data_IF_886062530895
#
_entry.id   IF_886062530895
#
_cell.length_a   1.000
_cell.length_b   1.000
_cell.length_c   1.000
_cell.angle_alpha   90.00
_cell.angle_beta   90.00
_cell.angle_gamma   90.00
#
_symmetry.space_group_name_H-M   'P 1'
#
loop_
_entity.id
_entity.type
_entity.pdbx_description
1 polymer ?
#
# COMPACT_ATOMS: atom_id res chain seq x y z
N UNK A 1 -9.65 10.30 1.13
CA UNK A 1 -9.81 9.37 2.23
C UNK A 1 -8.58 8.51 3.01
N UNK A 2 -8.18 8.18 4.02
CA UNK A 2 -7.47 6.98 4.58
C UNK A 2 -7.76 5.92 5.51
N UNK A 3 -7.40 4.68 5.83
CA UNK A 3 -7.72 4.07 6.52
C UNK A 3 -6.60 4.42 8.16
N UNK A 4 -7.15 4.00 8.99
CA UNK A 4 -6.91 3.93 10.59
C UNK A 4 -5.80 3.10 10.59
N UNK A 5 -4.48 3.52 11.08
CA UNK A 5 -3.14 2.02 11.50
C UNK A 5 -2.35 2.49 10.10
N UNK A 6 -2.80 3.38 9.50
CA UNK A 6 -1.65 3.62 7.64
C UNK A 6 -0.56 3.95 8.18
N UNK A 7 0.29 4.22 6.86
CA UNK A 7 1.99 4.51 7.46
C UNK A 7 2.10 4.89 5.73
N UNK A 8 2.04 6.19 5.12
CA UNK A 8 2.35 6.33 3.79
C UNK A 8 3.54 7.03 3.93
N UNK A 9 4.07 7.49 4.50
CA UNK A 9 5.45 8.22 4.86
C UNK A 9 5.43 9.30 6.20
N UNK A 10 6.82 10.04 5.68
CA UNK A 10 7.04 11.14 6.68
C UNK A 10 6.66 12.99 6.04
N UNK A 11 5.88 12.84 5.16
CA UNK A 11 5.85 14.19 4.32
C UNK A 11 4.33 14.59 4.82
N UNK A 12 4.05 16.03 5.26
CA UNK A 12 3.13 16.55 5.20
C UNK A 12 1.62 16.09 5.28
N UNK A 13 1.59 16.03 3.93
CA UNK A 13 0.47 15.04 3.47
C UNK A 13 0.28 13.83 4.63
N UNK A 14 1.15 13.17 4.10
CA UNK A 14 1.32 12.19 4.64
C UNK A 14 1.15 11.67 6.24
N UNK A 15 1.41 12.15 6.64
CA UNK A 15 1.63 12.62 8.41
C UNK A 15 0.10 13.22 8.90
N UNK A 16 -0.86 13.84 8.05
CA UNK A 16 -1.94 14.34 7.71
C UNK A 16 -3.24 13.12 7.75
N UNK A 17 -2.80 12.39 7.25
CA UNK A 17 -3.45 10.85 7.21
C UNK A 17 -3.17 9.91 8.12
N UNK A 18 -2.24 9.97 8.66
CA UNK A 18 -1.72 9.55 10.27
C UNK A 18 -2.83 9.81 11.23
N UNK A 19 -3.53 8.99 11.95
CA UNK A 19 -3.41 8.47 13.34
C UNK A 19 -2.71 7.92 14.33
N UNK A 20 -1.38 7.85 13.94
CA UNK A 20 -0.09 7.45 15.18
C UNK A 20 0.06 8.85 15.87
N UNK A 21 -0.10 8.91 17.18
CA UNK A 21 0.28 9.99 17.52
C UNK A 21 2.02 10.12 17.91
N UNK A 22 2.55 9.56 17.43
CA UNK A 22 4.16 9.37 17.44
C UNK A 22 4.71 10.19 16.26
N UNK A 23 3.39 10.12 14.88
CA UNK A 23 4.24 10.53 13.95
C UNK A 23 3.17 12.22 14.09
N UNK A 24 2.25 12.52 14.33
CA UNK A 24 1.21 13.75 14.78
C UNK A 24 1.79 14.83 15.46
N UNK A 25 2.19 14.29 16.60
CA UNK A 25 1.82 14.94 17.55
C UNK A 25 3.78 16.18 17.77
N UNK A 26 3.32 17.54 17.62
CA UNK A 26 3.82 18.54 17.50
C UNK A 26 4.02 18.70 16.36
N UNK A 27 3.89 18.41 15.24
CA UNK A 27 3.76 18.36 13.63
C UNK A 27 2.86 18.84 12.78
N UNK A 28 2.47 19.76 13.31
CA UNK A 28 1.33 20.84 12.59
C UNK A 28 1.56 21.75 12.13
N UNK A 29 0.85 22.57 11.15
CA UNK A 29 -0.24 22.07 11.02
C UNK A 29 -0.93 20.96 9.81
N UNK A 30 -1.70 20.77 10.29
CA UNK A 30 -1.93 19.50 9.14
C UNK A 30 -2.90 20.36 7.74
N UNK A 31 -2.90 19.38 7.20
CA UNK A 31 -3.48 19.40 5.44
C UNK A 31 -4.93 19.10 5.86
N UNK A 32 -5.95 20.10 5.84
CA UNK A 32 -7.51 19.77 6.09
C UNK A 32 -7.80 19.11 4.63
N UNK A 33 -9.16 18.09 4.70
CA UNK A 33 -9.93 17.75 3.73
C UNK A 33 -9.62 16.07 3.95
N UNK A 34 -9.05 16.15 4.78
CA UNK A 34 -8.56 14.12 5.53
C UNK A 34 -9.45 13.73 6.09
N UNK A 35 -9.97 12.50 6.08
CA UNK A 35 -11.09 11.72 6.65
C UNK A 35 -10.39 10.47 7.06
N UNK A 36 -10.27 9.93 7.49
CA UNK A 36 -10.16 8.08 8.33
C UNK A 36 -11.22 7.40 8.17
N UNK A 37 -11.33 6.22 8.11
CA UNK A 37 -12.07 5.31 7.92
C UNK A 37 -11.76 3.93 9.09
N UNK A 38 -12.06 3.44 9.55
CA UNK A 38 -11.35 1.83 10.29
C UNK A 38 -10.54 1.06 9.00
N UNK A 39 -9.81 0.89 9.05
CA UNK A 39 -9.31 -0.61 8.34
C UNK A 39 -9.50 -1.63 8.71
N UNK A 40 -10.23 -2.57 7.69
CA UNK A 40 -10.71 -3.61 7.65
C UNK A 40 -12.11 -3.93 7.64
N UNK A 41 -13.24 -2.89 7.87
CA UNK A 41 -14.18 -2.15 7.72
C UNK A 41 -15.18 -1.72 6.66
N UNK A 42 -15.51 -2.50 6.37
CA UNK A 42 -16.46 -1.78 5.01
C UNK A 42 -17.30 -1.11 4.71
N UNK A 43 -18.72 -1.32 6.36
CA UNK A 43 -19.19 -0.60 6.59
C UNK A 43 -19.21 0.57 7.38
N UNK A 44 -17.62 1.26 8.02
CA UNK A 44 -16.89 2.81 7.82
C UNK A 44 -17.05 3.32 6.63
N UNK A 45 -16.33 2.69 5.70
CA UNK A 45 -16.58 2.91 4.49
C UNK A 45 -17.64 3.62 3.57
N UNK A 46 -18.36 2.48 3.49
CA UNK A 46 -19.82 2.78 3.01
C UNK A 46 -20.21 4.14 3.73
N UNK A 47 -20.40 4.24 4.81
CA UNK A 47 -21.15 5.35 5.60
C UNK A 47 -20.34 6.60 5.63
N UNK A 48 -19.28 6.60 5.31
CA UNK A 48 -18.10 7.72 4.51
C UNK A 48 -18.87 8.06 3.66
N UNK A 49 -19.15 7.25 2.83
CA UNK A 49 -19.03 7.10 1.38
C UNK A 49 -20.35 7.91 0.95
N UNK A 50 -21.34 7.12 1.40
CA UNK A 50 -22.90 7.57 1.71
C UNK A 50 -23.43 9.11 2.24
N UNK A 51 -22.58 9.81 2.95
CA UNK A 51 -22.72 10.97 3.56
C UNK A 51 -21.95 11.85 2.43
N UNK A 52 -20.84 11.70 2.12
CA UNK A 52 -19.81 13.01 1.56
C UNK A 52 -19.17 12.59 0.41
N UNK A 53 -19.65 11.42 -0.35
CA UNK A 53 -18.90 10.40 -1.68
C UNK A 53 -18.90 11.95 -2.55
N UNK A 54 -19.14 12.58 -3.13
CA UNK A 54 -19.69 13.78 -3.93
C UNK A 54 -18.44 15.18 -3.56
N UNK A 55 -17.67 14.72 -1.94
CA UNK A 55 -16.54 15.16 -1.81
C UNK A 55 -15.37 14.98 -1.67
N UNK A 56 -15.45 13.28 -2.65
CA UNK A 56 -14.29 12.60 -1.92
C UNK A 56 -13.59 12.22 -3.00
N UNK A 57 -12.23 13.06 -3.29
CA UNK A 57 -11.56 12.26 -4.84
C UNK A 57 -10.97 11.37 -4.79
N UNK A 58 -10.48 10.68 -3.66
CA UNK A 58 -9.60 9.56 -3.73
C UNK A 58 -9.83 8.70 -2.19
N UNK A 59 -9.29 7.55 -2.10
CA UNK A 59 -9.10 6.22 -1.29
C UNK A 59 -8.17 6.46 -1.39
N UNK A 60 -7.21 6.14 -0.25
CA UNK A 60 -5.34 5.55 -0.09
C UNK A 60 -5.57 4.59 0.77
N UNK A 61 -4.95 3.34 0.66
CA UNK A 61 -5.10 2.50 1.55
C UNK A 61 -3.73 1.20 1.06
N UNK A 62 -3.40 0.69 2.06
CA UNK A 62 -2.64 0.28 2.08
C UNK A 62 -2.63 -1.74 1.66
N UNK A 63 -2.62 -2.82 0.72
CA UNK A 63 -3.07 -3.74 0.82
C UNK A 63 -2.84 -4.82 1.96
N UNK A 64 -1.93 -4.56 2.82
CA UNK A 64 -1.26 -5.16 3.85
C UNK A 64 -0.98 -4.02 4.69
N UNK A 65 -1.20 -3.66 5.81
CA UNK A 65 -0.57 -2.63 6.57
C UNK A 65 0.86 -3.10 7.36
N UNK A 66 1.97 -2.73 6.92
CA UNK A 66 3.19 -3.02 7.52
C UNK A 66 3.50 -2.45 8.64
N UNK A 67 3.46 -1.15 9.21
CA UNK A 67 3.91 -0.70 10.08
C UNK A 67 3.10 -0.74 11.29
N UNK A 68 1.50 -1.22 10.94
CA UNK A 68 0.72 -1.18 12.49
C UNK A 68 0.98 -2.53 12.84
N UNK A 69 1.77 -3.45 11.96
CA UNK A 69 2.28 -4.92 12.84
C UNK A 69 1.90 -5.99 11.80
N UNK A 70 1.88 -5.42 10.52
CA UNK A 70 1.79 -6.46 9.04
C UNK A 70 0.03 -7.09 9.37
N UNK A 71 -0.83 -6.11 9.28
CA UNK A 71 -2.35 -5.93 9.32
C UNK A 71 -2.66 -6.84 7.82
N UNK A 72 -3.06 -8.30 7.77
CA UNK A 72 -4.00 -8.31 6.53
C UNK A 72 -5.10 -8.22 6.69
N UNK A 73 -5.92 -7.99 6.11
CA UNK A 73 -7.03 -7.38 6.00
C UNK A 73 -8.14 -8.75 5.52
N UNK A 74 -9.16 -8.96 5.70
CA UNK A 74 -10.02 -9.87 5.07
C UNK A 74 -10.01 -10.12 3.57
N UNK A 75 -9.94 -11.36 3.28
CA UNK A 75 -9.83 -11.41 1.85
C UNK A 75 -10.85 -10.55 1.03
N UNK A 76 -12.18 -10.49 1.48
CA UNK A 76 -13.29 -9.75 0.75
C UNK A 76 -13.14 -8.07 0.74
N UNK A 77 -12.25 -7.34 1.70
CA UNK A 77 -11.69 -6.22 2.36
C UNK A 77 -11.64 -5.31 0.85
N UNK A 78 -10.46 -5.71 0.07
CA UNK A 78 -9.98 -4.74 -1.14
C UNK A 78 -10.86 -4.92 -2.08
N UNK A 79 -11.69 -6.00 -2.60
CA UNK A 79 -12.67 -6.43 -3.41
C UNK A 79 -14.21 -5.16 -3.49
N UNK A 80 -14.79 -5.33 -2.01
CA UNK A 80 -15.41 -4.35 -1.64
C UNK A 80 -14.81 -3.00 -1.95
N UNK A 81 -13.87 -2.36 -1.14
CA UNK A 81 -13.65 -1.05 -1.38
C UNK A 81 -13.28 -0.79 -2.92
N UNK A 82 -12.85 -1.48 -3.93
CA UNK A 82 -12.82 -1.56 -5.29
C UNK A 82 -14.48 -0.97 -5.60
N UNK A 83 -15.75 -1.76 -5.51
CA UNK A 83 -16.47 -1.93 -5.62
C UNK A 83 -17.09 -0.40 -5.33
N UNK A 84 -16.73 -0.18 -4.07
CA UNK A 84 -17.21 1.31 -3.34
C UNK A 84 -16.87 2.37 -4.41
N UNK A 85 -15.83 2.25 -4.43
CA UNK A 85 -14.27 3.35 -5.06
C UNK A 85 -15.40 3.52 -6.61
N UNK A 86 -15.36 2.94 -7.23
CA UNK A 86 -16.06 2.66 -8.54
C UNK A 86 -17.67 2.98 -8.49
N UNK A 87 -18.40 2.54 -7.51
CA UNK A 87 -19.63 3.10 -7.23
C UNK A 87 -19.43 4.92 -7.02
N UNK A 88 -18.91 5.47 -6.23
CA UNK A 88 -18.90 6.81 -5.80
C UNK A 88 -18.01 7.49 -6.55
N UNK A 89 -17.76 7.11 -8.40
CA UNK A 89 -16.78 7.82 -8.70
C UNK A 89 -15.53 8.20 -7.69
N UNK A 90 -14.85 7.38 -7.09
CA UNK A 90 -13.95 7.72 -6.04
C UNK A 90 -12.77 6.90 -6.68
N UNK A 91 -11.25 7.52 -6.57
CA UNK A 91 -10.11 6.58 -7.30
C UNK A 91 -9.60 6.06 -6.31
N UNK A 92 -9.34 4.89 -6.31
CA UNK A 92 -8.81 4.02 -5.69
C UNK A 92 -7.31 4.20 -5.37
N UNK A 93 -6.45 4.66 -4.31
CA UNK A 93 -5.17 4.52 -4.16
C UNK A 93 -4.65 3.49 -3.82
N UNK A 94 -3.26 2.76 -4.02
CA UNK A 94 -3.12 1.55 -3.64
C UNK A 94 -1.68 2.20 -3.34
N UNK A 95 -1.10 1.99 -1.79
CA UNK A 95 0.16 1.98 -1.26
C UNK A 95 1.04 0.79 -1.72
N UNK A 96 1.90 0.25 -2.42
CA UNK A 96 2.28 -0.71 -2.73
C UNK A 96 4.00 -0.74 -2.32
N UNK A 97 4.29 0.69 -1.60
CA UNK A 97 5.62 0.82 -1.13
C UNK A 97 6.26 0.09 -0.55
N UNK A 98 5.47 -1.28 0.65
CA UNK A 98 5.95 -2.26 1.50
C UNK A 98 5.72 -3.53 0.71
N UNK A 99 4.59 -3.46 0.13
CA UNK A 99 3.78 -4.54 -0.66
C UNK A 99 4.51 -5.18 -1.85
N UNK A 100 4.79 -4.06 -2.11
CA UNK A 100 4.78 -4.41 -3.99
C UNK A 100 6.37 -5.14 -4.17
N UNK A 101 6.89 -5.45 -5.45
CA UNK A 101 7.91 -5.65 -5.98
C UNK A 101 8.38 -7.50 -5.19
N UNK A 102 7.00 -7.96 -5.43
CA UNK A 102 7.15 -9.99 -5.11
C UNK A 102 6.68 -10.13 -3.73
N UNK A 103 7.36 -9.11 -2.46
CA UNK A 103 7.40 -9.27 -1.33
C UNK A 103 6.17 -10.16 -1.10
N UNK A 104 4.69 -9.97 -1.11
CA UNK A 104 4.09 -10.56 -0.85
C UNK A 104 3.44 -12.07 -1.61
N UNK A 105 3.92 -12.59 -2.53
CA UNK A 105 4.28 -13.81 -3.32
C UNK A 105 3.58 -13.30 -4.73
N UNK A 106 2.92 -12.41 -4.85
CA UNK A 106 2.60 -11.46 -6.40
C UNK A 106 3.54 -10.40 -6.88
N UNK A 107 3.54 -10.24 -7.74
CA UNK A 107 4.30 -8.99 -8.19
C UNK A 107 3.90 -7.81 -7.46
N UNK A 108 2.77 -7.07 -6.99
CA UNK A 108 1.97 -6.14 -6.33
C UNK A 108 1.06 -7.11 -5.58
N UNK A 109 1.08 -6.68 -4.25
CA UNK A 109 -0.07 -7.05 -3.50
C UNK A 109 -1.64 -6.75 -4.08
N UNK A 110 -1.82 -6.40 -4.88
CA UNK A 110 -3.54 -5.91 -5.01
C UNK A 110 -3.62 -7.03 -6.00
N UNK A 111 -2.89 -7.78 -6.61
CA UNK A 111 -3.32 -8.71 -7.50
C UNK A 111 -3.81 -10.05 -6.38
N UNK A 112 -3.16 -10.32 -5.70
CA UNK A 112 -3.60 -10.77 -4.70
C UNK A 112 -5.01 -10.58 -4.08
N UNK A 113 -5.54 -9.46 -4.64
CA UNK A 113 -7.02 -9.18 -3.97
C UNK A 113 -8.29 -9.34 -5.68
N UNK A 114 -7.55 -9.43 -6.57
CA UNK A 114 -7.88 -9.33 -8.35
C UNK A 114 -8.48 -7.99 -8.23
N UNK A 115 -8.05 -7.03 -7.85
CA UNK A 115 -8.56 -5.48 -7.46
C UNK A 115 -7.54 -4.48 -9.13
N UNK A 116 -8.10 -3.79 -9.65
CA UNK A 116 -7.32 -2.57 -10.37
C UNK A 116 -7.52 -1.25 -9.72
N UNK A 117 -6.36 -0.89 -9.10
CA UNK A 117 -6.58 0.47 -8.33
C UNK A 117 -6.19 1.32 -9.59
N UNK A 118 -6.45 2.59 -9.12
CA UNK A 118 -6.44 4.03 -10.13
C UNK A 118 -5.05 4.94 -10.38
N UNK A 119 -4.76 4.45 -9.26
CA UNK A 119 -3.39 5.10 -8.71
C UNK A 119 -2.45 4.06 -7.63
N UNK A 120 -1.21 3.89 -8.01
CA UNK A 120 -0.43 2.94 -7.31
C UNK A 120 0.81 3.72 -6.62
N UNK A 121 1.32 3.87 -5.51
CA UNK A 121 2.46 4.48 -4.84
C UNK A 121 3.60 3.50 -4.96
N UNK A 122 4.81 3.31 -5.61
CA UNK A 122 5.41 2.08 -5.21
C UNK A 122 6.94 2.93 -4.86
N UNK A 123 7.86 1.87 -4.52
CA UNK A 123 9.35 2.49 -3.36
C UNK A 123 9.91 1.67 -2.71
N UNK A 124 10.93 1.40 -1.91
CA UNK A 124 11.66 0.34 -1.63
C UNK A 124 12.41 -0.53 -2.49
N UNK A 125 11.60 -1.57 -2.05
CA UNK A 125 12.13 -2.63 -3.13
C UNK A 125 12.41 -2.66 -4.68
N UNK A 126 11.38 -0.97 -5.39
CA UNK A 126 11.92 -0.69 -6.40
C UNK A 126 13.19 -0.07 -6.74
N UNK A 127 13.76 -0.01 -5.83
CA UNK A 127 15.56 0.07 -6.33
C UNK A 127 16.36 -0.44 -5.85
N UNK A 128 15.82 -1.74 -5.91
CA UNK A 128 16.66 -3.00 -5.61
C UNK A 128 17.76 -3.40 -4.65
N UNK A 129 17.50 -2.49 -3.57
CA UNK A 129 18.65 -2.28 -2.36
C UNK A 129 19.89 -1.65 -3.13
N UNK A 130 20.53 -1.17 -4.28
CA UNK A 130 21.22 -0.17 -4.60
C UNK A 130 20.66 1.37 -4.59
N UNK A 131 20.24 1.59 -5.02
CA UNK A 131 19.38 3.52 -5.27
C UNK A 131 17.92 3.91 -4.33
N UNK A 132 17.92 4.79 -3.91
CA UNK A 132 16.38 5.39 -3.13
C UNK A 132 15.53 5.20 -4.64
N UNK A 133 14.68 4.69 -4.86
CA UNK A 133 13.68 4.57 -5.89
C UNK A 133 12.19 4.76 -5.88
N UNK A 134 11.41 5.71 -6.04
CA UNK A 134 10.14 5.76 -6.09
C UNK A 134 9.32 6.75 -7.08
N UNK A 135 8.34 5.93 -7.40
CA UNK A 135 7.40 6.70 -8.62
C UNK A 135 5.76 6.17 -8.28
N UNK A 136 5.25 6.80 -9.23
CA UNK A 136 3.86 6.76 -8.85
C UNK A 136 3.31 6.53 -10.51
N UNK A 137 2.62 4.94 -9.88
CA UNK A 137 2.21 4.19 -11.51
C UNK A 137 0.44 4.80 -12.00
N UNK A 138 -0.34 5.00 -12.79
CA UNK A 138 -1.63 5.17 -12.62
C UNK A 138 -2.46 4.98 -14.00
N UNK A 139 -3.66 4.96 -14.17
CA UNK A 139 -4.45 4.96 -14.87
C UNK A 139 -3.95 6.54 -16.00
N UNK A 140 -3.89 6.34 -17.63
CA UNK A 140 -3.54 7.58 -18.10
C UNK A 140 -4.77 8.77 -17.65
N UNK A 141 -5.90 8.88 -17.70
CA UNK A 141 -6.96 9.25 -18.04
C UNK A 141 -6.68 10.38 -16.48
N UNK A 142 -6.13 9.14 -15.60
CA UNK A 142 -5.78 10.46 -14.14
C UNK A 142 -4.45 10.45 -13.88
N UNK A 143 -3.34 10.52 -14.56
CA UNK A 143 -2.23 10.60 -14.90
C UNK A 143 -1.68 12.08 -15.27
N UNK A 144 -2.38 11.95 -16.66
CA UNK A 144 -2.40 12.70 -17.76
C UNK A 144 -3.10 14.00 -17.32
N UNK A 145 -3.84 14.54 -16.35
CA UNK A 145 -4.41 15.61 -15.90
C UNK A 145 -3.16 17.03 -15.02
N UNK A 146 -1.96 15.98 -14.88
CA UNK A 146 -0.78 17.02 -14.78
C UNK A 146 0.07 17.87 -15.62
N UNK A 147 -0.39 18.67 -16.12
CA UNK A 147 0.02 19.17 -16.86
C UNK A 147 2.17 19.44 -17.08
N UNK A 148 2.69 19.15 -17.66
CA UNK A 148 4.15 19.81 -18.19
C UNK A 148 4.78 20.78 -17.04
N UNK A 149 5.21 20.71 -16.00
CA UNK A 149 5.86 21.81 -15.20
C UNK A 149 5.11 21.81 -14.02
N UNK A 150 3.36 21.57 -14.17
CA UNK A 150 2.36 21.09 -12.47
C UNK A 150 3.39 20.95 -11.53
N UNK A 151 4.20 19.70 -11.62
CA UNK A 151 4.76 19.05 -10.45
C UNK A 151 6.53 18.93 -10.94
N UNK A 152 7.16 18.20 -9.86
CA UNK A 152 8.56 18.04 -10.17
C UNK A 152 9.76 17.93 -9.10
N UNK A 153 10.83 17.67 -8.96
CA UNK A 153 11.72 16.69 -8.23
C UNK A 153 13.35 17.06 -8.86
N UNK A 154 13.71 17.56 -8.07
CA UNK A 154 15.42 18.18 -8.78
C UNK A 154 16.17 16.27 -8.72
N UNK A 155 15.50 15.58 -8.56
CA UNK A 155 15.92 13.81 -8.94
C UNK A 155 15.14 12.90 -9.82
N UNK A 156 14.05 13.48 -9.86
CA UNK A 156 13.29 12.76 -10.98
C UNK A 156 13.72 12.49 -11.64
N UNK A 157 13.32 11.51 -12.39
CA UNK A 157 14.08 10.72 -13.62
C UNK A 157 15.74 10.70 -13.80
N UNK A 158 16.27 10.85 -12.52
CA UNK A 158 17.85 10.70 -12.43
C UNK A 158 17.87 9.51 -12.91
N UNK A 159 19.22 9.16 -13.95
CA UNK A 159 19.04 8.28 -15.19
C UNK A 159 19.80 6.79 -14.12
N UNK A 160 20.76 6.97 -13.39
CA UNK A 160 21.06 5.97 -12.50
C UNK A 160 20.20 5.37 -11.60
N UNK A 161 19.28 6.33 -11.06
CA UNK A 161 18.01 5.61 -10.35
C UNK A 161 16.96 4.74 -11.42
N UNK A 162 16.60 5.29 -12.44
CA UNK A 162 15.95 5.19 -13.81
C UNK A 162 16.30 3.68 -13.91
N UNK A 163 17.77 3.45 -14.15
CA UNK A 163 18.69 2.67 -14.90
C UNK A 163 18.46 0.97 -13.74
N UNK A 164 18.72 1.68 -12.49
CA UNK A 164 18.51 0.59 -11.11
C UNK A 164 17.19 -0.22 -10.64
N UNK A 165 16.23 1.06 -10.72
CA UNK A 165 14.84 0.53 -10.87
C UNK A 165 14.25 -0.80 -11.94
N UNK A 166 14.87 -0.18 -13.34
CA UNK A 166 14.18 -0.70 -14.53
C UNK A 166 15.15 -2.81 -14.30
N UNK A 167 16.29 -2.60 -13.68
CA UNK A 167 16.81 -4.12 -13.35
C UNK A 167 16.65 -4.83 -12.02
N UNK A 168 16.28 -3.42 -10.94
CA UNK A 168 15.27 -4.55 -10.35
C UNK A 168 13.83 -4.88 -10.55
N UNK A 169 13.22 -4.43 -11.27
CA UNK A 169 12.10 -5.06 -12.04
C UNK A 169 12.56 -6.38 -12.50
N UNK A 170 13.57 -6.01 -13.42
CA UNK A 170 13.81 -7.12 -14.24
C UNK A 170 14.26 -8.43 -13.56
N UNK A 171 15.28 -8.10 -12.55
CA UNK A 171 15.22 -9.43 -11.76
C UNK A 171 14.19 -10.54 -11.05
N UNK A 172 13.37 -9.44 -10.51
CA UNK A 172 12.18 -9.65 -9.78
C UNK A 172 11.36 -10.71 -11.05
N UNK A 173 10.99 -10.13 -11.84
CA UNK A 173 10.35 -11.12 -13.35
C UNK A 173 11.33 -12.10 -13.84
N UNK A 174 12.38 -12.35 -13.80
CA UNK A 174 13.43 -13.33 -15.01
C UNK A 174 14.16 -14.12 -14.12
N UNK A 175 13.53 -13.87 -12.36
CA UNK A 175 14.11 -15.26 -11.06
C UNK A 175 12.78 -15.50 -10.61
N UNK A 176 11.69 -15.04 -10.85
CA UNK A 176 10.11 -15.25 -10.32
C UNK A 176 10.58 -15.03 -8.81
N UNK A 177 10.80 -13.86 -8.70
CA UNK A 177 10.91 -13.67 -6.91
C UNK A 177 9.54 -13.77 -6.06
N UNK A 178 8.97 -13.36 -7.28
CA UNK A 178 6.78 -13.23 -6.24
C UNK A 178 6.71 -14.94 -5.77
N UNK A 179 7.32 -15.53 -6.99
CA UNK A 179 6.80 -17.35 -6.76
C UNK A 179 7.58 -17.79 -5.38
N UNK A 180 8.77 -17.15 -5.69
CA UNK A 180 10.04 -17.63 -4.52
C UNK A 180 9.45 -17.17 -3.21
N UNK A 181 8.88 -15.86 -2.78
CA UNK A 181 8.32 -15.28 -2.07
C UNK A 181 7.14 -16.12 -1.24
N UNK A 182 6.15 -16.24 -2.34
CA UNK A 182 5.00 -17.40 -1.77
C UNK A 182 5.40 -18.39 -1.09
N UNK A 183 6.35 -18.94 -1.92
CA UNK A 183 7.14 -20.80 -1.29
C UNK A 183 7.48 -20.72 0.19
N UNK A 184 8.52 -19.33 0.54
CA UNK A 184 9.27 -19.58 1.28
C UNK A 184 8.12 -18.81 2.61
N UNK A 185 7.25 -17.91 2.15
CA UNK A 185 6.57 -17.24 3.11
C UNK A 185 5.24 -18.51 3.74
N UNK A 186 5.21 -19.89 2.96
CA UNK A 186 4.29 -20.76 3.19
C UNK A 186 5.19 -21.51 4.51
N UNK A 187 6.68 -21.75 3.81
CA UNK A 187 7.24 -22.74 4.81
C UNK A 187 7.76 -21.81 5.87
N UNK A 188 7.69 -20.40 6.28
CA UNK A 188 8.17 -19.65 7.64
C UNK A 188 7.00 -20.35 8.25
N UNK A 189 5.29 -19.72 7.60
CA UNK A 189 4.21 -19.76 8.55
C UNK A 189 3.86 -21.03 8.56
N UNK A 190 3.99 -22.01 8.35
CA UNK A 190 4.37 -23.28 8.39
C UNK A 190 5.11 -23.41 10.17
N UNK A 191 6.08 -23.04 10.13
CA UNK A 191 6.67 -23.25 11.32
C UNK A 191 6.75 -22.17 12.62
N UNK A 192 6.08 -20.91 11.95
CA UNK A 192 5.46 -19.94 13.13
C UNK A 192 4.30 -21.16 13.61
N UNK A 193 3.56 -21.62 12.76
CA UNK A 193 2.60 -22.71 13.42
C UNK A 193 3.01 -23.68 14.45
N UNK A 194 3.69 -24.35 14.17
CA UNK A 194 4.69 -25.80 14.58
C UNK A 194 4.99 -24.96 16.14
N UNK A 195 5.69 -23.80 16.26
CA UNK A 195 6.09 -22.85 17.61
C UNK A 195 4.55 -22.55 18.29
N UNK A 196 3.92 -22.22 17.38
CA UNK A 196 2.92 -21.42 18.26
C UNK A 196 2.02 -22.81 19.11
N UNK A 197 1.88 -23.99 18.34
CA UNK A 197 1.08 -24.90 19.06
C UNK A 197 1.93 -25.81 20.00
N UNK A 198 3.59 -25.51 20.18
CA UNK A 198 4.38 -25.70 21.83
C UNK A 198 3.92 -24.76 22.73
N UNK A 199 3.81 -23.20 22.28
CA UNK A 199 3.72 -22.35 22.92
C UNK A 199 2.27 -21.51 22.97
N UNK A 200 1.32 -22.26 22.64
CA UNK A 200 0.08 -21.37 22.73
C UNK A 200 -0.45 -20.52 23.65
N UNK A 201 -0.37 -20.69 24.89
CA UNK A 201 0.13 -19.80 26.00
C UNK A 201 0.82 -18.01 25.98
N UNK A 202 2.37 -18.53 24.83
CA UNK A 202 2.97 -17.22 24.36
C UNK A 202 2.28 -16.79 23.26
N UNK A 203 2.22 -17.43 22.09
CA UNK A 203 1.89 -16.64 20.98
C UNK A 203 0.54 -16.45 20.73
N UNK A 204 -0.21 -15.73 20.39
CA UNK A 204 -1.28 -15.27 20.16
C UNK A 204 -2.07 -16.12 18.52
N UNK A 205 -1.32 -15.05 17.62
CA UNK A 205 -1.54 -15.29 16.33
C UNK A 205 -0.28 -15.42 15.27
N UNK A 206 -0.01 -16.10 14.21
CA UNK A 206 0.65 -15.91 13.33
C UNK A 206 0.08 -15.10 11.98
N UNK A 207 0.93 -14.23 11.48
CA UNK A 207 -0.10 -13.71 10.35
C UNK A 207 1.19 -12.98 9.45
N UNK A 208 0.82 -12.93 8.00
CA UNK A 208 1.73 -12.52 7.29
C UNK A 208 0.79 -13.20 4.91
N UNK A 209 1.87 -12.58 4.38
CA UNK A 209 1.52 -12.92 2.65
C UNK A 209 2.77 -12.70 1.96
N UNK A 210 3.34 -14.20 1.94
CA UNK A 210 4.77 -14.44 1.21
C UNK A 210 6.01 -14.16 2.28
N UNK A 211 7.04 -13.24 2.60
CA UNK A 211 8.22 -13.23 2.93
C UNK A 211 8.43 -11.64 3.69
#
# INVERSE_FOLDING_TARGET
VGATGNFHGRSLTAVSMSDDPGSRDNFGPFVPGIELVEFNNIESIRSLFEKKGDFISAFMVEPIQGEAGVIVPDDEYLPKVSELCKKHNILLAVDEVQTGFGRTGANFAHQLYDIKPDIMGCGKAAGGGILPVSFVAGKRDVIDVLDPGSEGSTFGGYPLASVAGIYAIKVMVDENLAESARVRGAQLMNHFDDIKSEFPDKIKENRGKGL
#
